data_IF_090957340091
#
_entry.id   IF_090957340091
#
_cell.length_a   1.000
_cell.length_b   1.000
_cell.length_c   1.000
_cell.angle_alpha   90.00
_cell.angle_beta   90.00
_cell.angle_gamma   90.00
#
_symmetry.space_group_name_H-M   'P 1'
#
loop_
_entity.id
_entity.type
_entity.pdbx_description
1 polymer ?
#
# COMPACT_ATOMS: atom_id res chain seq x y z
N UNK A 1 1.57 15.29 -11.19
CA UNK A 1 1.38 14.67 -12.09
C UNK A 1 2.63 13.37 -13.63
N UNK A 2 3.60 13.76 -12.75
CA UNK A 2 4.31 12.17 -13.52
C UNK A 2 4.05 11.06 -13.37
N UNK A 3 3.31 10.70 -12.00
CA UNK A 3 2.76 9.26 -11.98
C UNK A 3 1.96 8.66 -12.82
N UNK A 4 0.97 9.33 -13.65
CA UNK A 4 -0.54 8.99 -13.70
C UNK A 4 -0.32 8.59 -15.28
N UNK A 5 0.69 9.95 -15.90
CA UNK A 5 0.93 9.47 -17.27
C UNK A 5 2.05 8.46 -17.74
N UNK A 6 2.65 7.81 -16.66
CA UNK A 6 3.50 6.67 -16.67
C UNK A 6 3.02 5.22 -16.46
N UNK A 7 1.73 5.21 -15.48
CA UNK A 7 0.75 4.54 -15.42
C UNK A 7 -0.03 4.56 -16.79
N UNK A 8 -0.83 5.36 -17.24
CA UNK A 8 -1.15 5.39 -18.70
C UNK A 8 -0.72 4.37 -19.95
N UNK A 9 0.77 5.21 -19.57
CA UNK A 9 1.95 4.90 -20.73
C UNK A 9 2.10 3.03 -20.42
N UNK A 10 2.11 2.49 -19.26
CA UNK A 10 2.46 1.10 -19.21
C UNK A 10 0.97 0.06 -19.24
N UNK A 11 -0.12 0.81 -19.20
CA UNK A 11 -1.12 0.14 -18.93
C UNK A 11 -1.45 0.02 -20.90
N UNK A 12 -1.42 0.72 -21.32
CA UNK A 12 -1.10 0.79 -22.88
C UNK A 12 -0.34 0.17 -23.61
N UNK A 13 0.94 -0.21 -23.13
CA UNK A 13 1.43 -1.16 -23.83
C UNK A 13 1.25 -2.91 -23.39
N UNK A 14 1.01 -2.48 -21.59
CA UNK A 14 0.25 -4.23 -21.37
C UNK A 14 -1.03 -3.97 -21.74
N UNK A 15 -2.08 -3.57 -22.85
CA UNK A 15 -3.06 -3.90 -23.28
C UNK A 15 -2.41 -4.58 -24.93
N UNK A 16 -1.24 -3.73 -25.89
CA UNK A 16 -1.21 -3.52 -26.94
C UNK A 16 -0.53 -5.37 -26.98
N UNK A 17 0.69 -5.41 -25.91
CA UNK A 17 0.98 -6.95 -26.03
C UNK A 17 -0.03 -7.77 -25.67
N UNK A 18 -0.94 -7.79 -24.65
CA UNK A 18 -2.37 -8.60 -24.39
C UNK A 18 -2.99 -8.70 -25.89
N UNK A 19 -3.02 -8.00 -26.27
CA UNK A 19 -3.71 -8.07 -27.74
C UNK A 19 -3.38 -8.76 -28.67
N UNK A 20 -1.93 -8.76 -29.31
CA UNK A 20 -0.87 -8.85 -29.64
C UNK A 20 -0.73 -10.58 -29.40
N UNK A 21 -0.73 -11.16 -28.30
CA UNK A 21 -0.76 -12.45 -27.70
C UNK A 21 -1.90 -13.40 -28.34
N UNK A 22 -3.09 -12.79 -28.44
CA UNK A 22 -4.28 -12.73 -28.42
C UNK A 22 -4.43 -13.80 -29.59
N UNK A 23 -4.65 -12.45 -30.44
CA UNK A 23 -5.16 -12.19 -31.94
C UNK A 23 -3.99 -12.25 -33.18
N UNK A 24 -2.34 -11.49 -32.33
CA UNK A 24 -1.53 -11.17 -33.37
C UNK A 24 -1.55 -10.37 -33.80
N UNK A 25 -0.45 -9.73 -34.83
CA UNK A 25 -0.28 -8.07 -35.43
C UNK A 25 -1.34 -7.69 -35.81
N UNK A 26 -2.16 -8.53 -36.69
CA UNK A 26 -3.18 -8.30 -37.12
C UNK A 26 -4.28 -7.65 -36.57
N UNK A 27 -4.78 -8.30 -35.18
CA UNK A 27 -5.58 -7.79 -34.40
C UNK A 27 -7.06 -8.42 -35.46
N UNK A 28 -7.38 -9.63 -36.36
CA UNK A 28 -8.54 -9.94 -36.93
C UNK A 28 -9.14 -10.50 -35.70
N UNK A 29 -10.30 -9.73 -35.75
CA UNK A 29 -11.34 -11.11 -34.87
C UNK A 29 -11.40 -10.12 -33.51
N UNK A 30 -11.00 -9.08 -33.23
CA UNK A 30 -10.68 -8.31 -32.18
C UNK A 30 -11.63 -7.23 -31.94
N UNK A 31 -12.67 -7.63 -30.67
CA UNK A 31 -14.27 -6.87 -30.94
C UNK A 31 -13.85 -5.79 -29.26
N UNK A 32 -12.79 -5.76 -28.85
CA UNK A 32 -12.72 -5.23 -27.90
C UNK A 32 -11.12 -4.22 -28.33
N UNK A 33 -11.74 -2.55 -27.83
CA UNK A 33 -10.42 -1.49 -28.01
C UNK A 33 -8.79 -1.62 -27.05
N UNK A 34 -8.33 -1.53 -27.55
CA UNK A 34 -7.14 -1.14 -27.01
C UNK A 34 -7.37 -0.39 -26.16
N UNK A 35 -7.75 0.56 -26.15
CA UNK A 35 -7.92 1.71 -24.60
C UNK A 35 -8.77 1.23 -24.19
N UNK A 36 -9.96 0.60 -24.06
CA UNK A 36 -11.02 -0.14 -23.02
C UNK A 36 -9.77 -1.39 -22.09
N UNK A 37 -8.96 -1.95 -22.95
CA UNK A 37 -8.08 -2.70 -22.18
C UNK A 37 -7.08 -1.82 -21.22
N UNK A 38 -6.91 -0.81 -21.77
CA UNK A 38 -5.80 -0.56 -21.00
C UNK A 38 -6.19 0.67 -19.78
N UNK A 39 -7.18 1.49 -20.23
CA UNK A 39 -8.67 1.68 -19.12
C UNK A 39 -8.23 0.18 -17.53
N UNK A 40 -9.38 -0.76 -18.26
CA UNK A 40 -8.75 -1.88 -17.26
C UNK A 40 -7.98 -1.91 -16.50
N UNK A 41 -6.20 -2.09 -17.39
CA UNK A 41 -5.22 -2.60 -16.04
C UNK A 41 -5.24 -1.12 -15.44
N UNK A 42 -5.08 0.02 -16.33
CA UNK A 42 -4.67 1.52 -15.73
C UNK A 42 -5.56 1.71 -14.05
N UNK A 43 -6.69 1.37 -14.08
CA UNK A 43 -7.57 1.36 -12.88
C UNK A 43 -7.33 0.26 -11.64
N UNK A 44 -6.59 -1.01 -12.16
CA UNK A 44 -6.00 -1.94 -11.55
C UNK A 44 -4.71 -1.62 -10.76
N UNK A 45 -3.47 -0.96 -11.65
CA UNK A 45 -2.34 -0.44 -11.48
C UNK A 45 -2.60 0.70 -10.39
N UNK A 46 -3.85 1.68 -10.60
CA UNK A 46 -3.99 2.99 -9.74
C UNK A 46 -3.99 1.74 -8.32
N UNK A 47 -5.01 1.29 -8.35
CA UNK A 47 -5.78 0.55 -7.06
C UNK A 47 -4.41 0.10 -6.46
N UNK A 48 -3.44 -1.20 -6.64
CA UNK A 48 -2.44 -1.22 -6.66
C UNK A 48 -0.84 -0.19 -5.55
N UNK A 49 -0.85 0.95 -6.69
CA UNK A 49 -0.07 2.18 -6.54
C UNK A 49 -0.57 2.92 -5.20
N UNK A 50 -2.00 2.52 -4.99
CA UNK A 50 -2.28 3.59 -3.62
C UNK A 50 -2.41 3.12 -2.37
N UNK A 51 -2.32 0.89 -2.35
CA UNK A 51 -2.46 0.30 -1.54
C UNK A 51 -0.75 0.21 -1.36
N UNK A 52 0.40 0.56 -1.59
CA UNK A 52 1.79 0.61 -2.03
C UNK A 52 1.97 1.83 -1.17
N UNK A 53 1.20 3.01 -1.19
CA UNK A 53 1.41 4.44 -0.66
C UNK A 53 1.22 4.09 0.82
N UNK A 54 -0.30 4.02 1.11
CA UNK A 54 -0.67 3.27 2.44
C UNK A 54 0.06 2.14 3.45
N UNK A 55 1.01 1.28 3.01
CA UNK A 55 1.65 0.47 2.99
C UNK A 55 2.88 1.14 3.62
N UNK A 56 3.38 1.74 2.87
CA UNK A 56 4.50 2.98 3.04
C UNK A 56 4.64 3.76 4.28
N UNK A 57 3.32 4.44 4.24
CA UNK A 57 2.88 5.43 5.19
C UNK A 57 2.95 4.23 6.63
N UNK A 58 2.44 3.46 6.69
CA UNK A 58 1.95 2.45 7.71
C UNK A 58 3.42 2.29 8.60
N UNK A 59 4.65 1.88 7.97
CA UNK A 59 5.70 1.53 8.02
C UNK A 59 6.16 3.11 8.33
N UNK A 60 6.67 4.31 7.67
CA UNK A 60 7.11 5.35 8.25
C UNK A 60 6.26 5.88 9.58
N UNK A 61 5.52 5.96 9.99
CA UNK A 61 4.34 5.47 11.34
C UNK A 61 4.84 4.50 12.25
N UNK A 62 5.06 3.48 11.94
CA UNK A 62 5.63 2.32 12.56
C UNK A 62 6.91 2.65 12.89
N UNK A 63 7.82 2.96 12.43
CA UNK A 63 9.26 3.45 12.54
C UNK A 63 9.66 4.81 13.79
N UNK A 64 8.34 5.66 13.28
CA UNK A 64 8.35 7.20 14.26
C UNK A 64 7.99 6.50 15.45
N UNK A 65 6.79 5.50 15.70
CA UNK A 65 6.48 4.95 17.20
C UNK A 65 7.73 4.48 18.11
N UNK A 66 8.30 3.33 16.84
CA UNK A 66 9.58 2.90 17.64
C UNK A 66 10.75 4.23 18.08
N UNK A 67 10.80 4.90 17.63
CA UNK A 67 11.62 5.74 17.46
C UNK A 67 10.93 6.43 18.76
N UNK A 68 10.10 6.81 18.91
CA UNK A 68 9.22 7.73 20.23
C UNK A 68 9.09 6.63 21.51
N UNK A 69 9.33 5.29 21.21
CA UNK A 69 9.34 5.04 22.24
C UNK A 69 10.90 4.42 23.39
N UNK A 70 11.94 4.56 22.04
CA UNK A 70 13.01 4.42 22.08
C UNK A 70 14.01 5.61 22.63
N UNK A 71 13.25 6.39 22.28
CA UNK A 71 13.72 8.48 22.80
C UNK A 71 13.40 8.53 24.29
N UNK A 72 14.13 7.86 25.32
CA UNK A 72 14.20 9.02 26.57
C UNK A 72 13.59 10.01 26.02
N UNK A 73 12.42 10.50 27.56
CA UNK A 73 11.90 11.84 27.04
C UNK A 73 13.02 13.00 27.69
N UNK A 74 13.27 14.51 27.56
CA UNK A 74 14.06 15.36 27.36
C UNK A 74 14.21 15.74 28.85
N UNK A 75 12.98 15.20 29.90
CA UNK A 75 13.09 15.58 31.05
C UNK A 75 13.05 14.16 32.31
N UNK A 76 13.02 13.17 31.09
CA UNK A 76 12.81 12.06 31.60
C UNK A 76 13.30 11.48 33.14
N UNK A 77 14.96 12.01 33.75
CA UNK A 77 15.24 12.14 34.70
C UNK A 77 14.54 13.28 35.84
N UNK A 78 13.87 13.86 35.52
CA UNK A 78 13.45 14.93 36.19
C UNK A 78 11.38 14.84 36.39
N UNK A 79 11.09 13.35 35.76
CA UNK A 79 9.64 12.80 35.82
C UNK A 79 9.50 12.41 37.22
N UNK A 80 8.36 12.60 38.03
CA UNK A 80 7.67 12.03 39.01
C UNK A 80 7.23 10.28 38.53
N UNK A 81 7.15 9.61 39.74
CA UNK A 81 6.80 8.03 39.63
C UNK A 81 5.98 8.12 38.45
N UNK A 82 4.72 8.89 38.71
CA UNK A 82 2.72 9.40 38.24
C UNK A 82 3.12 9.52 37.01
N UNK A 83 4.14 10.69 36.51
CA UNK A 83 3.82 11.27 35.29
C UNK A 83 4.22 10.53 34.33
N UNK A 84 5.96 9.28 34.69
CA UNK A 84 6.32 8.37 33.81
C UNK A 84 5.70 7.74 34.16
N UNK A 85 4.20 7.02 34.74
CA UNK A 85 3.37 6.01 34.55
C UNK A 85 2.70 6.32 33.32
N UNK A 86 2.46 7.81 33.54
CA UNK A 86 1.81 8.16 32.59
C UNK A 86 1.81 8.40 31.17
N UNK A 87 2.77 8.66 30.93
CA UNK A 87 3.56 8.87 30.10
C UNK A 87 4.38 7.63 29.38
N UNK A 88 4.33 6.46 29.95
CA UNK A 88 4.41 5.05 29.69
C UNK A 88 3.04 4.19 29.30
N UNK A 89 1.51 4.77 29.74
CA UNK A 89 0.71 4.39 29.63
C UNK A 89 0.44 4.89 27.96
N UNK A 90 0.54 5.84 27.63
CA UNK A 90 -0.15 6.69 26.72
C UNK A 90 0.98 6.25 25.40
N UNK A 91 2.51 5.80 25.98
CA UNK A 91 3.28 5.34 24.55
C UNK A 91 2.48 4.06 24.33
N UNK A 92 2.29 3.10 25.44
CA UNK A 92 2.01 1.52 25.25
C UNK A 92 0.67 1.76 24.38
N UNK A 93 -0.24 2.73 24.65
CA UNK A 93 -2.02 2.70 24.07
C UNK A 93 -1.43 2.67 22.31
N UNK A 94 -0.24 4.04 22.43
CA UNK A 94 0.08 4.56 20.56
C UNK A 94 0.59 3.07 20.05
N UNK A 95 1.21 2.36 20.79
CA UNK A 95 1.71 1.22 19.90
C UNK A 95 0.43 -0.08 19.74
N UNK A 96 -0.39 -0.06 20.40
CA UNK A 96 -1.43 -1.09 20.53
C UNK A 96 -1.94 -0.73 19.22
N UNK A 97 -2.80 0.52 19.33
CA UNK A 97 -3.38 1.50 18.00
C UNK A 97 -2.56 1.27 16.48
N UNK A 98 -1.24 1.25 16.86
CA UNK A 98 -0.39 0.95 15.39
C UNK A 98 -0.27 -0.18 15.25
N UNK A 99 -0.38 -1.54 16.07
CA UNK A 99 0.05 -2.97 16.47
C UNK A 99 -1.67 -2.93 15.08
N UNK A 100 -2.36 -2.99 15.72
CA UNK A 100 -3.81 -3.11 15.55
C UNK A 100 -3.95 -2.92 13.81
N UNK A 101 -3.89 -1.26 13.09
CA UNK A 101 -3.44 -0.89 12.02
C UNK A 101 -2.81 -2.00 11.62
N UNK A 102 -1.53 -2.21 11.67
CA UNK A 102 -0.72 -3.33 11.07
C UNK A 102 -0.88 -4.61 10.77
N UNK A 103 -1.74 -5.19 11.52
CA UNK A 103 -2.63 -6.55 11.56
C UNK A 103 -3.39 -6.48 10.95
N UNK A 104 -4.43 -5.23 10.68
CA UNK A 104 -5.32 -5.52 10.05
C UNK A 104 -5.20 -5.24 8.62
N UNK A 105 -3.89 -3.87 8.19
CA UNK A 105 -3.16 -3.94 7.04
C UNK A 105 -2.97 -5.92 6.01
N UNK A 106 -2.35 -6.41 7.43
CA UNK A 106 -1.90 -7.72 6.68
C UNK A 106 -2.30 -9.05 6.42
N UNK A 107 -3.86 -8.48 7.09
CA UNK A 107 -4.98 -9.35 7.44
C UNK A 107 -5.73 -9.17 5.67
N UNK A 108 -5.58 -8.29 5.13
CA UNK A 108 -6.50 -7.76 4.14
C UNK A 108 -5.74 -7.94 3.06
N UNK A 109 -4.23 -7.87 3.10
CA UNK A 109 -3.33 -8.67 2.08
C UNK A 109 -3.49 -9.96 1.54
N UNK A 110 -3.56 -10.58 3.16
CA UNK A 110 -3.23 -12.32 3.15
C UNK A 110 -4.84 -12.47 1.79
N UNK A 111 -5.92 -11.89 2.33
CA UNK A 111 -7.65 -12.33 1.51
C UNK A 111 -7.06 -12.05 0.27
N UNK A 112 -6.73 -11.16 -0.26
CA UNK A 112 -6.39 -10.94 -1.97
C UNK A 112 -5.35 -11.45 -2.13
N UNK A 113 -4.81 -12.50 -1.68
CA UNK A 113 -4.04 -13.62 -2.47
C UNK A 113 -5.25 -14.39 -3.51
N UNK A 114 -5.22 -13.96 -4.88
CA UNK A 114 -6.55 -15.27 -5.89
C UNK A 114 -5.70 -16.33 -5.80
N UNK A 115 -7.15 -17.34 -5.06
CA UNK A 115 -6.98 -18.72 -4.86
C UNK A 115 -7.05 -19.09 -6.66
N UNK A 116 -5.87 -19.28 -7.25
CA UNK A 116 -5.46 -19.91 -8.42
C UNK A 116 -5.71 -21.60 -7.82
N UNK A 117 -7.35 -22.11 -7.54
CA UNK A 117 -7.45 -23.16 -7.34
C UNK A 117 -7.53 -23.60 -8.81
N UNK A 118 -6.39 -24.56 -9.78
CA UNK A 118 -6.67 -25.66 -10.58
C UNK A 118 -7.66 -26.89 -10.03
#
# INVERSE_FOLDING_TARGET
>A
MTSDSRIEQASRAAAEEILRIIYGDDLKGCTVSLDRIAEVISGAMVVQANESLAIAELHEKGYEAIRLLSTPPPNGPSLGPDELRTLLGQRLDTIKGLTTKVIAAIQTQKTQEPSISG
#
